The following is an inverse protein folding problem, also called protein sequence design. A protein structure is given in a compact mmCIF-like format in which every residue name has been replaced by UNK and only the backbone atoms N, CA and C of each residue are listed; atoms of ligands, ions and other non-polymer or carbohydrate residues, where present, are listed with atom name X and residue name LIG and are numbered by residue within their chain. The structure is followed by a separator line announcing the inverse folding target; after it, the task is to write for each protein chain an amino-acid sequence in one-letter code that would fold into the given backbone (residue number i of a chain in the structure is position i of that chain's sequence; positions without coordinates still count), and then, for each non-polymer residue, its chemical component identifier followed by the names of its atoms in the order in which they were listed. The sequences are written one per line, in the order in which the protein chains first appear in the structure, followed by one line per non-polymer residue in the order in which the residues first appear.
data_IF_693279317822
#
_entry.id   IF_693279317822
#
_cell.length_a   1.000
_cell.length_b   1.000
_cell.length_c   1.000
_cell.angle_alpha   90.00
_cell.angle_beta   90.00
_cell.angle_gamma   90.00
#
_symmetry.space_group_name_H-M   'P 1'
#
loop_
_entity.id
_entity.type
_entity.pdbx_description
1 polymer ?
#
# COMPACT_ATOMS: atom_id res chain seq x y z
N UNK A 1 -24.92 18.89 20.85
CA UNK A 1 -23.58 18.20 21.33
C UNK A 1 -23.57 17.06 20.58
N UNK A 2 -23.01 16.53 19.32
CA UNK A 2 -22.95 14.96 19.29
C UNK A 2 -21.46 15.29 19.88
N UNK A 3 -21.12 13.51 20.12
CA UNK A 3 -19.34 13.20 20.34
C UNK A 3 -19.15 13.10 18.53
N UNK A 4 -17.99 13.64 18.21
CA UNK A 4 -17.10 13.33 17.37
C UNK A 4 -16.28 12.11 18.16
N UNK A 5 -16.62 10.93 17.52
CA UNK A 5 -15.48 9.71 17.98
C UNK A 5 -14.27 10.46 16.92
N UNK A 6 -13.15 10.65 18.03
CA UNK A 6 -11.49 11.18 17.41
C UNK A 6 -11.53 9.98 16.58
N UNK A 7 -11.28 10.61 15.44
CA UNK A 7 -10.41 9.03 14.47
C UNK A 7 -9.90 8.39 15.20
N UNK A 8 -9.24 7.43 15.26
CA UNK A 8 -8.12 6.65 15.50
C UNK A 8 -6.93 6.99 15.20
N UNK A 9 -7.43 7.22 13.48
CA UNK A 9 -6.17 6.94 12.90
C UNK A 9 -5.97 8.43 12.42
N UNK A 10 -4.94 8.70 12.31
CA UNK A 10 -4.17 10.04 11.93
C UNK A 10 -4.40 10.93 10.50
N UNK A 11 -5.06 11.77 10.16
CA UNK A 11 -5.14 12.10 8.96
C UNK A 11 -4.54 13.43 8.87
N UNK A 12 -3.84 13.40 7.34
CA UNK A 12 -2.42 14.59 7.34
C UNK A 12 -3.28 14.64 5.87
N UNK A 13 -2.89 16.00 5.61
CA UNK A 13 -3.13 16.81 4.39
C UNK A 13 -2.29 17.00 3.21
N UNK A 14 -1.63 16.59 2.33
CA UNK A 14 -1.12 16.44 0.82
C UNK A 14 -1.46 17.23 -0.16
N UNK A 15 -2.53 18.12 0.32
CA UNK A 15 -3.17 19.07 -1.10
C UNK A 15 -2.83 20.28 -1.04
N UNK A 16 -2.21 20.58 0.10
CA UNK A 16 -1.72 22.36 0.14
C UNK A 16 -0.36 22.53 -0.86
N UNK A 17 -0.55 23.29 -2.00
CA UNK A 17 0.70 23.70 -2.81
C UNK A 17 2.08 23.88 -1.97
N UNK A 18 1.77 24.86 -1.10
CA UNK A 18 3.23 25.10 -0.24
C UNK A 18 4.03 24.14 0.62
N UNK A 19 3.48 22.85 0.39
CA UNK A 19 4.07 21.45 1.26
C UNK A 19 4.94 21.27 0.09
N UNK A 20 6.19 21.91 0.14
CA UNK A 20 7.45 21.63 -0.26
C UNK A 20 8.83 21.97 0.80
N UNK A 21 10.48 21.13 0.75
CA UNK A 21 11.07 20.78 1.27
C UNK A 21 11.59 22.60 1.76
N UNK A 22 11.74 22.30 2.87
CA UNK A 22 11.89 23.78 3.77
C UNK A 22 11.01 24.52 4.42
N UNK A 23 10.04 24.48 3.72
CA UNK A 23 9.06 25.16 4.55
C UNK A 23 8.35 24.65 5.66
N UNK A 24 8.12 25.84 6.63
CA UNK A 24 6.84 25.37 7.68
C UNK A 24 5.90 24.12 7.61
N UNK A 25 5.59 24.52 6.52
CA UNK A 25 4.32 23.36 6.00
C UNK A 25 4.98 21.72 6.04
N UNK A 26 6.03 21.75 5.56
CA UNK A 26 6.84 20.58 5.31
C UNK A 26 7.37 20.17 6.94
N UNK A 27 7.90 20.92 7.01
CA UNK A 27 8.60 20.34 8.88
C UNK A 27 6.91 20.25 9.66
N UNK A 28 5.90 20.63 9.82
CA UNK A 28 5.05 20.06 10.65
C UNK A 28 4.44 19.01 9.99
N UNK A 29 4.64 18.66 8.61
CA UNK A 29 3.54 17.69 8.04
C UNK A 29 4.93 16.66 8.60
N UNK A 30 5.80 16.70 7.67
CA UNK A 30 6.99 15.81 8.09
C UNK A 30 6.66 14.92 9.56
N UNK A 31 6.49 15.90 10.82
CA UNK A 31 6.39 15.05 12.42
C UNK A 31 5.16 14.72 12.13
N UNK A 32 3.95 15.20 11.73
CA UNK A 32 2.60 14.83 11.78
C UNK A 32 2.69 13.06 10.92
N UNK A 33 3.48 12.76 10.23
CA UNK A 33 4.05 11.76 8.82
C UNK A 33 5.26 10.31 9.98
N UNK A 34 5.38 11.15 10.30
CA UNK A 34 6.70 10.09 11.31
C UNK A 34 5.89 9.88 11.99
N UNK A 35 5.59 10.54 13.31
CA UNK A 35 4.43 9.70 14.26
C UNK A 35 3.64 9.16 14.18
N UNK A 36 2.80 9.23 13.09
CA UNK A 36 1.81 8.44 12.63
C UNK A 36 2.27 7.13 12.01
N UNK A 37 3.59 6.75 11.27
CA UNK A 37 3.82 5.64 11.33
C UNK A 37 4.55 5.02 12.46
N UNK A 38 5.28 5.83 12.86
CA UNK A 38 6.03 5.24 14.22
C UNK A 38 4.54 4.57 15.89
N UNK A 39 3.99 5.70 15.58
CA UNK A 39 2.51 5.47 16.66
C UNK A 39 1.90 4.30 15.78
N UNK A 40 1.26 4.27 14.71
CA UNK A 40 0.09 3.17 14.25
C UNK A 40 0.59 2.92 12.79
N UNK A 41 1.64 3.11 12.06
CA UNK A 41 1.76 2.77 11.22
C UNK A 41 1.07 2.65 10.02
N UNK A 42 0.07 3.82 9.75
CA UNK A 42 -0.42 3.99 8.82
C UNK A 42 -0.90 5.65 9.28
N UNK A 43 -1.71 6.27 8.68
CA UNK A 43 -2.24 7.50 8.20
C UNK A 43 -3.39 7.50 6.91
N UNK A 44 -4.38 8.27 6.89
CA UNK A 44 -5.16 8.96 5.66
C UNK A 44 -4.38 10.03 5.24
N UNK A 45 -3.97 10.10 4.08
CA UNK A 45 -3.78 11.20 3.12
C UNK A 45 -4.83 11.68 2.58
N UNK A 46 -5.01 12.84 2.97
CA UNK A 46 -6.22 13.85 2.06
C UNK A 46 -5.27 14.54 0.97
N UNK A 47 -5.66 14.32 -0.58
CA UNK A 47 -5.19 14.64 -1.56
C UNK A 47 -5.88 15.84 -1.76
N UNK A 48 -7.12 16.83 -1.27
CA UNK A 48 -8.33 17.39 -2.11
C UNK A 48 -8.65 17.20 -3.21
N UNK A 49 -8.81 17.65 -4.14
CA UNK A 49 -9.45 17.77 -5.88
C UNK A 49 -8.50 17.06 -6.30
N UNK A 50 -7.18 16.48 -5.86
CA UNK A 50 -6.37 15.82 -7.01
C UNK A 50 -7.01 14.77 -7.99
N UNK A 51 -7.91 13.95 -7.58
CA UNK A 51 -9.14 13.25 -8.44
C UNK A 51 -9.99 13.81 -8.33
N UNK A 52 -10.44 13.44 -9.66
CA UNK A 52 -12.72 14.07 -9.53
C UNK A 52 -13.21 13.04 -9.34
N UNK A 53 -14.28 13.14 -8.47
CA UNK A 53 -15.27 11.95 -8.08
C UNK A 53 -15.81 11.18 -9.59
N UNK A 54 -15.39 11.44 -11.06
CA UNK A 54 -15.98 11.02 -11.76
C UNK A 54 -14.84 10.04 -11.96
N UNK A 55 -13.85 10.61 -12.53
CA UNK A 55 -12.29 9.76 -12.23
C UNK A 55 -12.37 8.66 -11.49
N UNK A 56 -12.70 8.56 -10.46
CA UNK A 56 -12.60 7.16 -9.23
C UNK A 56 -13.79 6.44 -9.72
N UNK A 57 -14.89 7.23 -9.82
CA UNK A 57 -15.84 6.12 -10.25
C UNK A 57 -15.87 5.77 -11.63
N UNK A 58 -14.93 6.35 -12.56
CA UNK A 58 -14.63 5.62 -13.71
C UNK A 58 -13.80 4.30 -13.74
N UNK A 59 -12.53 4.46 -12.84
CA UNK A 59 -11.48 3.48 -12.76
C UNK A 59 -12.15 2.51 -11.77
N UNK A 60 -13.02 2.71 -11.15
CA UNK A 60 -13.60 1.25 -10.13
C UNK A 60 -14.60 0.87 -11.03
N UNK A 61 -15.31 1.49 -11.99
CA UNK A 61 -15.99 0.77 -12.98
C UNK A 61 -15.29 -0.04 -14.00
N UNK A 62 -14.55 0.19 -14.27
CA UNK A 62 -13.54 -0.57 -14.91
C UNK A 62 -12.77 -1.32 -14.54
N UNK A 63 -12.19 -1.64 -13.19
CA UNK A 63 -12.12 -2.75 -12.00
C UNK A 63 -13.12 -3.78 -12.11
N UNK A 64 -14.31 -3.11 -11.95
CA UNK A 64 -15.27 -4.15 -12.27
C UNK A 64 -15.56 -5.07 -13.26
N UNK A 65 -15.12 -4.53 -14.63
CA UNK A 65 -15.02 -5.04 -15.87
C UNK A 65 -14.02 -5.92 -16.05
N UNK A 66 -12.74 -5.51 -15.49
CA UNK A 66 -11.84 -6.33 -15.53
C UNK A 66 -11.79 -7.77 -14.29
N UNK A 67 -12.10 -7.46 -13.63
CA UNK A 67 -12.73 -9.14 -13.17
C UNK A 67 -13.87 -10.23 -13.20
N UNK A 68 -14.52 -8.92 -14.65
CA UNK A 68 -15.73 -9.82 -15.32
C UNK A 68 -15.19 -10.90 -16.67
N UNK A 69 -13.87 -10.48 -16.52
CA UNK A 69 -13.27 -11.02 -17.77
C UNK A 69 -12.80 -12.78 -17.61
N UNK A 70 -13.21 -13.47 -18.58
CA UNK A 70 -12.60 -14.75 -18.14
C UNK A 70 -11.59 -15.15 -17.63
N UNK A 71 -11.68 -16.31 -16.78
CA UNK A 71 -10.70 -16.81 -16.26
C UNK A 71 -9.49 -16.72 -16.51
N UNK A 72 -9.23 -17.58 -17.89
CA UNK A 72 -8.51 -17.60 -18.74
C UNK A 72 -7.62 -16.66 -19.61
N UNK A 73 -8.17 -15.16 -19.51
CA UNK A 73 -7.75 -14.37 -20.18
C UNK A 73 -7.24 -13.72 -18.59
N UNK A 74 -7.75 -13.58 -17.51
CA UNK A 74 -6.57 -13.16 -16.78
C UNK A 74 -6.03 -13.98 -16.03
N UNK A 75 -5.99 -14.86 -16.31
CA UNK A 75 -4.02 -15.70 -16.03
C UNK A 75 -3.62 -15.93 -16.80
N UNK A 76 -3.52 -15.11 -18.10
CA UNK A 76 -2.69 -14.43 -18.52
C UNK A 76 -1.54 -13.79 -18.22
N UNK A 77 -1.97 -13.12 -17.00
CA UNK A 77 -1.31 -11.72 -16.01
C UNK A 77 -0.78 -12.61 -15.69
N UNK A 78 0.36 -13.02 -15.85
CA UNK A 78 1.66 -13.52 -15.29
C UNK A 78 2.89 -12.71 -15.18
N UNK A 79 3.75 -13.29 -14.30
CA UNK A 79 5.23 -12.60 -13.69
C UNK A 79 6.06 -13.23 -12.85
N UNK A 80 7.22 -13.27 -12.81
CA UNK A 80 8.35 -14.42 -11.78
C UNK A 80 8.42 -13.69 -10.80
N UNK A 81 8.43 -12.17 -10.32
CA UNK A 81 8.26 -11.80 -9.22
C UNK A 81 6.50 -11.52 -8.62
N UNK A 82 6.63 -11.78 -6.93
CA UNK A 82 5.59 -11.98 -6.44
C UNK A 82 4.79 -10.76 -6.51
N UNK A 83 3.40 -11.12 -6.05
CA UNK A 83 2.58 -10.13 -6.32
C UNK A 83 2.37 -9.27 -7.56
N UNK A 84 3.25 -9.23 -8.68
CA UNK A 84 3.00 -8.85 -10.08
C UNK A 84 1.46 -9.21 -11.25
N UNK A 85 1.42 -10.40 -11.35
CA UNK A 85 0.23 -11.16 -11.83
C UNK A 85 -1.05 -11.51 -10.84
N UNK A 86 -1.66 -12.04 -11.84
CA UNK A 86 -3.04 -12.95 -11.06
C UNK A 86 -2.71 -13.44 -10.14
N UNK A 87 -3.41 -13.43 -9.03
CA UNK A 87 -3.91 -14.23 -7.96
C UNK A 87 -5.01 -14.38 -7.93
N UNK A 88 -5.90 -15.91 -7.07
CA UNK A 88 -6.57 -16.34 -6.88
C UNK A 88 -6.49 -16.70 -5.38
N UNK A 89 -7.47 -16.41 -4.29
CA UNK A 89 -7.46 -17.69 -3.18
C UNK A 89 -8.79 -17.87 -2.83
N UNK A 90 -8.96 -19.01 -3.35
CA UNK A 90 -10.31 -19.47 -3.82
C UNK A 90 -11.38 -19.10 -4.17
N UNK A 91 -12.44 -19.41 -4.13
CA UNK A 91 -13.62 -18.76 -4.99
C UNK A 91 -14.07 -17.56 -4.26
N UNK A 92 -13.12 -16.49 -3.04
CA UNK A 92 -13.76 -15.40 -2.84
C UNK A 92 -12.69 -14.22 -3.05
N UNK A 93 -11.62 -14.06 -3.72
CA UNK A 93 -10.51 -13.36 -4.07
C UNK A 93 -10.25 -13.35 -5.04
N UNK A 94 -9.87 -12.22 -5.63
CA UNK A 94 -8.95 -12.38 -7.29
C UNK A 94 -8.02 -11.48 -7.45
N UNK A 95 -7.25 -11.29 -7.56
CA UNK A 95 -6.35 -10.00 -7.74
C UNK A 95 -5.49 -9.68 -8.67
N UNK A 96 -5.25 -8.42 -9.36
CA UNK A 96 -3.95 -8.51 -10.65
C UNK A 96 -3.33 -7.17 -10.40
N UNK A 97 -2.11 -7.55 -10.70
CA UNK A 97 -0.82 -6.48 -10.76
C UNK A 97 -1.16 -5.71 -12.37
N UNK A 98 -0.31 -4.47 -12.14
CA UNK A 98 0.58 -4.01 -13.29
C UNK A 98 2.18 -3.66 -12.89
N UNK A 99 3.27 -4.51 -13.02
CA UNK A 99 4.44 -3.87 -12.61
C UNK A 99 5.19 -2.66 -12.82
N UNK A 100 5.49 -1.85 -12.68
CA UNK A 100 6.17 -0.59 -12.48
C UNK A 100 4.64 0.63 -13.13
N UNK A 101 4.06 0.35 -13.24
CA UNK A 101 2.35 0.79 -13.42
C UNK A 101 2.64 2.46 -13.52
N UNK A 102 3.79 3.27 -13.12
CA UNK A 102 3.95 5.02 -13.28
C UNK A 102 4.65 4.35 -14.34
N UNK A 103 5.12 4.03 -15.52
CA UNK A 103 5.34 3.57 -16.94
C UNK A 103 4.21 3.23 -17.66
N UNK A 104 3.99 4.51 -18.38
CA UNK A 104 2.72 4.35 -19.80
C UNK A 104 2.81 3.27 -20.32
N UNK A 105 3.59 2.51 -20.46
CA UNK A 105 3.56 1.62 -21.47
C UNK A 105 3.30 0.18 -21.17
N UNK A 106 3.59 0.15 -19.92
CA UNK A 106 3.65 -1.04 -18.98
C UNK A 106 1.58 -1.31 -18.74
N UNK A 107 1.37 -0.60 -18.58
CA UNK A 107 -0.54 0.33 -18.27
C UNK A 107 -0.70 -0.69 -19.81
N UNK A 108 -0.26 0.10 -21.09
CA UNK A 108 -1.19 -0.29 -22.00
C UNK A 108 -0.11 -1.91 -22.86
N UNK A 109 0.62 -2.48 -22.21
CA UNK A 109 0.55 -3.84 -22.44
C UNK A 109 -0.45 -4.76 -21.18
N UNK A 110 -0.18 -4.63 -19.96
CA UNK A 110 -1.01 -5.01 -19.49
C UNK A 110 -3.02 -5.10 -20.01
N UNK A 111 -3.27 -3.22 -20.40
CA UNK A 111 -4.30 -3.37 -20.91
C UNK A 111 -5.02 -4.22 -22.48
N UNK A 112 -3.96 -4.22 -22.99
CA UNK A 112 -3.88 -5.20 -24.42
C UNK A 112 -4.04 -6.51 -24.42
N UNK A 113 -3.28 -7.34 -23.11
CA UNK A 113 -3.89 -8.38 -22.47
C UNK A 113 -5.02 -8.81 -22.11
N UNK A 114 -5.48 -8.30 -21.35
CA UNK A 114 -6.52 -8.02 -21.01
C UNK A 114 -8.03 -7.42 -22.13
N UNK A 115 -7.70 -6.37 -22.68
CA UNK A 115 -8.74 -6.24 -23.67
C UNK A 115 -7.85 -6.19 -25.17
N UNK A 116 -8.28 -7.05 -26.34
CA UNK A 116 -7.20 -6.68 -27.53
C UNK A 116 -7.48 -5.76 -28.02
N UNK A 117 -8.69 -5.27 -28.10
CA UNK A 117 -9.32 -4.17 -28.45
C UNK A 117 -9.72 -3.07 -28.52
N UNK A 118 -8.62 -3.25 -26.61
CA UNK A 118 -8.39 -1.66 -26.05
C UNK A 118 -9.23 -1.26 -24.96
N UNK A 119 -9.03 -0.74 -23.94
CA UNK A 119 -9.38 0.36 -22.80
C UNK A 119 -8.91 1.26 -22.37
N UNK A 120 -8.81 2.38 -23.13
CA UNK A 120 -8.05 3.29 -23.00
C UNK A 120 -8.56 4.21 -21.42
N UNK A 121 -9.70 4.06 -21.45
CA UNK A 121 -10.33 4.68 -19.71
C UNK A 121 -9.73 3.80 -18.27
N UNK A 122 -9.27 2.56 -18.55
CA UNK A 122 -8.48 1.30 -17.77
C UNK A 122 -7.08 1.93 -17.63
N UNK A 123 -6.54 1.96 -19.52
CA UNK A 123 -5.14 2.23 -19.35
C UNK A 123 -4.60 3.81 -18.58
N UNK A 124 -5.29 4.79 -19.42
CA UNK A 124 -5.15 6.11 -18.80
C UNK A 124 -5.47 6.29 -16.85
N UNK A 125 -6.46 6.08 -16.25
CA UNK A 125 -7.19 5.67 -15.54
C UNK A 125 -6.03 4.58 -13.94
N UNK A 126 -5.51 4.23 -14.25
CA UNK A 126 -4.60 2.88 -14.04
C UNK A 126 -2.94 3.88 -13.88
N UNK A 127 -2.69 3.89 -14.86
CA UNK A 127 -1.33 4.79 -15.20
C UNK A 127 -1.51 6.11 -14.20
N UNK A 128 -2.47 7.19 -14.19
CA UNK A 128 -2.65 8.08 -13.74
C UNK A 128 -2.81 7.60 -11.91
N UNK A 129 -3.59 7.41 -11.29
CA UNK A 129 -3.49 6.61 -9.99
C UNK A 129 -2.17 6.26 -9.94
N UNK A 130 -1.45 5.37 -10.75
CA UNK A 130 -0.09 4.67 -10.24
C UNK A 130 0.71 5.92 -9.81
N UNK A 131 0.65 6.95 -10.59
CA UNK A 131 1.44 8.15 -10.65
C UNK A 131 1.46 8.94 -9.48
N UNK A 132 -0.07 9.57 -9.17
CA UNK A 132 -0.17 10.14 -8.69
C UNK A 132 -0.03 9.63 -6.79
N UNK A 133 0.02 8.36 -6.43
CA UNK A 133 0.34 7.43 -5.44
C UNK A 133 1.53 7.44 -5.10
N UNK A 134 2.25 7.49 -6.61
CA UNK A 134 3.95 7.11 -6.31
C UNK A 134 4.39 8.48 -5.50
N UNK A 135 3.76 9.43 -6.35
CA UNK A 135 3.96 10.82 -5.61
C UNK A 135 3.83 11.21 -4.57
N UNK A 136 3.12 11.00 -3.47
CA UNK A 136 2.60 10.86 -1.97
C UNK A 136 3.65 9.67 -1.18
N UNK A 137 4.09 8.79 -1.54
CA UNK A 137 4.97 7.98 -1.21
C UNK A 137 6.88 8.29 -1.14
N UNK A 138 6.60 9.09 -2.75
CA UNK A 138 8.23 9.73 -2.51
C UNK A 138 8.17 10.82 -1.85
N UNK A 139 6.72 11.69 -1.39
CA UNK A 139 7.07 12.88 -0.66
C UNK A 139 7.03 12.05 1.07
N UNK A 140 6.25 11.27 1.44
CA UNK A 140 6.18 10.68 2.64
C UNK A 140 7.55 9.91 3.21
N UNK A 141 8.00 9.25 1.72
CA UNK A 141 9.67 8.51 2.12
C UNK A 141 10.50 9.61 2.19
N UNK A 142 10.43 10.52 1.57
CA UNK A 142 11.73 11.79 1.84
C UNK A 142 11.52 12.32 2.99
N UNK A 143 10.31 12.84 3.55
CA UNK A 143 9.79 12.88 5.12
C UNK A 143 9.97 12.11 6.21
N UNK A 144 10.17 10.73 6.02
CA UNK A 144 10.73 9.83 6.97
C UNK A 144 12.17 10.17 6.82
N UNK A 145 12.83 9.99 5.84
CA UNK A 145 14.22 9.91 5.42
C UNK A 145 15.32 11.26 6.10
N UNK A 146 14.44 12.44 5.68
CA UNK A 146 14.86 13.67 6.53
C UNK A 146 15.07 13.76 7.86
N UNK A 147 13.19 13.32 8.59
CA UNK A 147 13.15 12.93 10.04
C UNK A 147 14.19 12.16 10.84
N UNK A 148 14.68 11.15 10.10
CA UNK A 148 16.08 10.31 10.87
C UNK A 148 17.23 11.13 10.34
N UNK A 149 17.46 12.10 9.63
CA UNK A 149 18.70 12.33 9.24
C UNK A 149 19.73 11.40 8.03
N UNK A 150 18.81 10.73 7.52
CA UNK A 150 19.68 9.77 6.30
C UNK A 150 18.83 10.07 5.14
N UNK A 151 18.74 11.61 4.86
CA UNK A 151 18.62 11.79 3.62
C UNK A 151 19.11 11.58 2.30
N UNK A 152 20.86 11.40 2.65
CA UNK A 152 21.80 10.65 1.81
C UNK A 152 21.34 9.74 1.17
N UNK A 153 20.34 8.85 1.86
CA UNK A 153 20.11 7.45 1.17
C UNK A 153 18.80 7.69 0.47
N UNK A 154 18.30 8.76 -0.40
CA UNK A 154 16.75 9.02 -0.44
C UNK A 154 17.33 8.92 -2.27
N UNK A 155 17.53 9.28 -2.99
CA UNK A 155 17.93 8.80 -4.41
C UNK A 155 18.21 7.34 -4.56
N UNK A 156 18.64 6.77 -3.98
CA UNK A 156 19.02 5.54 -4.36
C UNK A 156 18.01 4.59 -3.68
N UNK A 157 17.42 5.08 -2.73
CA UNK A 157 15.79 4.22 -2.29
C UNK A 157 14.53 4.33 -3.57
N UNK A 158 14.91 5.78 -3.72
CA UNK A 158 13.63 5.71 -5.00
C UNK A 158 13.84 4.66 -6.25
N UNK A 159 15.39 5.06 -6.49
CA UNK A 159 16.22 4.39 -7.68
C UNK A 159 15.71 2.97 -7.82
N UNK A 160 15.84 2.56 -6.36
CA UNK A 160 15.25 1.14 -6.37
C UNK A 160 13.96 0.91 -6.29
N UNK A 161 12.91 1.54 -6.07
CA UNK A 161 11.97 1.50 -5.69
C UNK A 161 10.89 1.14 -7.04
N UNK A 162 10.34 0.08 -7.69
CA UNK A 162 9.75 -0.87 -8.34
C UNK A 162 8.00 -0.48 -7.55
N UNK A 163 7.28 -0.38 -8.34
CA UNK A 163 6.09 0.30 -8.14
C UNK A 163 4.67 -0.40 -8.87
N UNK A 164 4.26 -1.33 -7.71
CA UNK A 164 3.12 -1.96 -8.44
C UNK A 164 1.92 -1.19 -7.91
N UNK A 165 1.03 -1.12 -9.29
CA UNK A 165 -0.67 -1.19 -8.43
C UNK A 165 -0.68 -2.19 -8.79
N UNK A 166 -1.86 -2.63 -7.80
CA UNK A 166 -2.46 -4.02 -7.82
C UNK A 166 -4.36 -3.88 -7.68
N UNK A 167 -5.15 -4.33 -8.27
CA UNK A 167 -6.56 -4.37 -8.49
C UNK A 167 -6.81 -5.53 -7.81
N UNK A 168 -7.87 -5.48 -6.71
CA UNK A 168 -8.67 -6.62 -5.85
C UNK A 168 -9.89 -6.16 -6.14
N UNK A 169 -10.96 -7.61 -6.40
CA UNK A 169 -11.78 -8.27 -6.15
C UNK A 169 -12.52 -9.18 -4.57
N UNK A 170 -13.13 -8.83 -3.73
CA UNK A 170 -13.76 -9.90 -3.30
C UNK A 170 -15.28 -9.94 -3.37
N UNK A 171 -16.02 -10.96 -3.14
CA UNK A 171 -17.09 -11.27 -3.24
C UNK A 171 -17.49 -12.64 -2.02
N UNK A 172 -18.31 -12.35 -0.91
CA UNK A 172 -18.51 -13.18 -0.49
C UNK A 172 -19.03 -14.38 -1.03
N UNK A 173 -18.74 -15.64 -0.41
CA UNK A 173 -18.98 -16.87 -0.77
C UNK A 173 -19.65 -17.54 0.05
N UNK A 174 -20.55 -18.50 -0.17
CA UNK A 174 -21.81 -19.35 0.41
C UNK A 174 -20.92 -20.37 1.57
N UNK A 175 -21.10 -20.27 2.90
CA UNK A 175 -19.78 -21.15 3.68
C UNK A 175 -19.21 -20.39 3.74
N UNK A 176 -18.26 -19.09 4.04
CA UNK A 176 -17.27 -18.75 3.96
C UNK A 176 -17.68 -17.91 5.65
N UNK A 177 -16.88 -18.13 6.69
CA UNK A 177 -17.02 -18.02 8.15
C UNK A 177 -16.60 -16.54 7.79
N UNK A 178 -17.46 -15.88 7.94
CA UNK A 178 -17.70 -13.93 8.71
C UNK A 178 -16.02 -13.78 9.47
N UNK A 179 -15.52 -15.01 10.44
CA UNK A 179 -14.54 -14.58 11.08
C UNK A 179 -13.66 -15.03 10.32
N UNK A 180 -13.17 -15.59 9.25
CA UNK A 180 -11.95 -15.73 8.15
C UNK A 180 -12.10 -14.79 7.28
N UNK A 181 -11.93 -13.60 6.85
CA UNK A 181 -12.03 -12.51 6.45
C UNK A 181 -10.71 -13.01 5.36
N UNK A 182 -9.77 -12.11 4.32
CA UNK A 182 -8.55 -11.84 4.11
C UNK A 182 -7.83 -11.91 5.32
N UNK A 183 -6.86 -12.83 5.98
CA UNK A 183 -6.27 -12.87 7.15
C UNK A 183 -5.96 -11.65 7.05
N UNK A 184 -5.56 -11.73 8.80
CA UNK A 184 -5.18 -10.23 9.64
C UNK A 184 -3.23 -10.78 9.24
N UNK A 185 -2.90 -9.61 8.44
CA UNK A 185 -1.25 -9.50 8.07
C UNK A 185 -0.57 -7.86 8.52
N UNK A 186 0.26 -7.94 7.91
CA UNK A 186 0.61 -7.05 7.54
C UNK A 186 1.24 -6.75 6.20
N UNK A 187 1.78 -5.66 5.48
CA UNK A 187 2.30 -6.08 4.33
C UNK A 187 4.13 -6.64 3.99
N UNK A 188 4.08 -7.28 3.56
CA UNK A 188 5.88 -7.68 3.11
C UNK A 188 6.28 -6.32 2.13
N UNK A 189 5.86 -5.34 1.79
CA UNK A 189 6.39 -4.40 0.91
C UNK A 189 7.38 -3.18 1.68
N UNK A 190 7.75 -2.27 1.24
CA UNK A 190 8.46 -0.92 2.00
C UNK A 190 6.98 -0.71 2.49
N UNK A 191 6.31 0.30 1.85
CA UNK A 191 5.24 0.89 1.73
C UNK A 191 3.71 0.06 0.88
N UNK A 192 2.62 0.92 1.40
CA UNK A 192 1.67 0.23 0.24
C UNK A 192 1.02 1.81 0.95
N UNK A 193 -0.27 1.75 -0.12
CA UNK A 193 -1.40 3.04 -0.56
C UNK A 193 -2.61 2.51 -0.99
N UNK A 194 -3.92 2.28 -0.22
CA UNK A 194 -5.00 2.10 -0.22
C UNK A 194 -5.90 2.89 -0.63
N UNK A 195 -6.83 2.29 -1.96
CA UNK A 195 -8.07 2.98 -1.20
C UNK A 195 -9.32 1.84 -1.74
N UNK A 196 -10.23 2.15 -1.10
CA UNK A 196 -11.63 1.83 -1.53
C UNK A 196 -12.45 2.09 -2.01
N UNK A 197 -13.96 1.82 -2.70
CA UNK A 197 -15.03 2.66 -3.14
C UNK A 197 -16.07 1.27 -2.77
N UNK A 198 -17.03 2.36 -2.04
CA UNK A 198 -18.33 2.23 -2.17
C UNK A 198 -18.86 1.52 -0.43
N UNK A 199 -17.62 0.25 -0.03
CA UNK A 199 -17.66 -0.73 0.84
C UNK A 199 -16.64 -0.04 1.93
N UNK A 200 -17.39 -0.04 3.41
CA UNK A 200 -15.98 0.07 4.69
C UNK A 200 -15.70 -1.55 4.86
N UNK A 201 -15.09 -1.99 4.24
CA UNK A 201 -14.15 -3.24 4.13
C UNK A 201 -12.94 -3.43 5.16
N UNK A 202 -12.19 -2.61 4.46
CA UNK A 202 -10.97 -2.44 4.92
C UNK A 202 -10.74 -1.87 6.25
N UNK A 203 -10.81 -2.50 6.98
CA UNK A 203 -9.73 -2.43 9.00
C UNK A 203 -8.60 -2.21 8.94
N UNK A 204 -8.10 -1.42 9.76
CA UNK A 204 -6.58 -1.67 10.66
C UNK A 204 -6.42 -1.58 12.33
N UNK A 205 -5.83 -2.26 12.49
CA UNK A 205 -5.54 -2.49 14.32
C UNK A 205 -5.05 -1.39 14.50
N UNK A 206 -5.68 -0.53 15.60
CA UNK A 206 -4.44 0.50 16.46
C UNK A 206 -4.10 -0.08 17.15
N UNK A 207 -2.68 0.76 17.85
CA UNK A 207 -1.55 0.04 18.78
C UNK A 207 -2.61 -0.94 20.10
N UNK A 208 -3.89 0.07 20.37
CA UNK A 208 -4.32 -0.68 21.77
C UNK A 208 -5.03 -1.98 21.26
N UNK A 209 -4.95 -2.90 19.80
CA UNK A 209 -5.55 -3.70 19.47
C UNK A 209 -7.00 -3.59 18.74
N UNK A 210 -7.75 -2.33 18.56
CA UNK A 210 -8.90 -2.21 18.11
C UNK A 210 -8.67 -2.41 16.52
N UNK A 211 -10.06 -2.61 16.05
CA UNK A 211 -10.28 -2.54 14.79
C UNK A 211 -11.03 -1.36 14.41
N UNK A 212 -10.43 -0.48 13.29
CA UNK A 212 -11.17 0.67 12.73
C UNK A 212 -11.10 0.64 11.06
N UNK A 213 -12.36 0.66 10.46
CA UNK A 213 -12.70 1.25 9.41
C UNK A 213 -12.96 2.09 8.64
N UNK A 214 -12.02 2.71 7.46
CA UNK A 214 -12.36 4.10 7.33
C UNK A 214 -13.58 3.94 5.84
N UNK A 215 -13.86 5.46 5.68
CA UNK A 215 -14.66 5.66 5.05
C UNK A 215 -14.12 6.07 3.95
N UNK A 216 -14.60 5.63 2.47
CA UNK A 216 -14.08 5.34 1.11
C UNK A 216 -14.33 6.86 1.09
N UNK A 217 -13.37 7.60 0.13
CA UNK A 217 -13.67 8.65 0.16
C UNK A 217 -12.78 9.10 -1.37
N UNK A 218 -12.99 9.59 -2.41
CA UNK A 218 -12.36 9.59 -3.60
C UNK A 218 -11.30 10.51 -3.60
N UNK A 219 -10.88 11.55 -2.15
CA UNK A 219 -10.41 12.34 -1.69
C UNK A 219 -9.20 12.43 -0.34
N UNK A 220 -9.05 10.75 -0.53
CA UNK A 220 -7.89 10.22 0.73
C UNK A 220 -7.45 8.53 0.09
N UNK A 221 -6.29 8.27 0.62
CA UNK A 221 -6.10 7.29 0.93
C UNK A 221 -5.48 6.80 2.04
N UNK A 222 -5.40 5.28 2.09
CA UNK A 222 -4.52 4.81 3.78
C UNK A 222 -3.32 4.72 3.10
N UNK A 223 -2.69 5.37 3.80
CA UNK A 223 -0.76 5.18 3.74
C UNK A 223 -0.50 4.40 5.00
N UNK A 224 0.29 3.35 4.51
CA UNK A 224 0.56 2.45 5.08
C UNK A 224 2.19 1.99 4.99
N UNK A 225 3.03 1.70 6.17
CA UNK A 225 4.39 1.11 6.43
C UNK A 225 3.94 -0.25 5.92
N UNK A 226 4.92 -1.04 5.61
CA UNK A 226 5.20 -2.35 5.33
C UNK A 226 6.64 -3.14 6.47
N UNK A 227 6.37 -4.42 6.34
CA UNK A 227 7.60 -4.88 7.04
C UNK A 227 9.28 -4.71 6.77
N UNK A 228 9.34 -4.56 5.53
CA UNK A 228 10.59 -4.12 5.02
C UNK A 228 11.02 -2.70 5.70
N UNK A 229 10.08 -1.65 5.50
CA UNK A 229 10.27 -0.28 5.98
C UNK A 229 10.47 -0.27 7.45
N UNK A 230 9.69 -1.25 8.59
CA UNK A 230 10.54 -1.52 9.77
C UNK A 230 11.67 -2.30 10.02
N UNK A 231 12.34 -3.07 9.09
CA UNK A 231 13.43 -3.45 8.96
C UNK A 231 14.40 -2.53 8.93
N UNK A 232 13.98 -1.45 7.62
CA UNK A 232 14.70 -0.67 7.33
C UNK A 232 15.38 0.55 8.36
N UNK A 233 14.29 0.68 8.79
CA UNK A 233 13.88 2.01 10.14
C UNK A 233 14.41 1.62 11.13
N UNK A 234 15.04 -0.10 11.40
CA UNK A 234 15.71 -0.26 12.85
C UNK A 234 14.60 -0.74 13.99
N UNK A 235 13.14 -0.84 13.36
CA UNK A 235 11.89 -1.33 14.30
C UNK A 235 11.49 0.61 15.28
N UNK A 236 12.03 1.47 14.15
CA UNK A 236 10.96 2.73 14.81
C UNK A 236 9.82 2.95 14.02
N UNK A 237 9.71 2.36 12.58
CA UNK A 237 8.39 2.33 12.30
C UNK A 237 7.88 1.34 12.43
N UNK A 238 6.46 0.85 12.34
CA UNK A 238 5.82 0.19 12.73
C UNK A 238 4.97 -0.11 10.94
N UNK A 239 4.93 -1.50 11.25
CA UNK A 239 3.77 -2.25 9.85
C UNK A 239 2.23 -2.37 10.72
N UNK A 240 1.58 -1.64 9.15
CA UNK A 240 0.00 -1.59 9.48
C UNK A 240 -0.07 -2.66 9.64
N UNK A 241 -0.95 -3.15 10.85
CA UNK A 241 -1.56 -4.74 10.53
C UNK A 241 -3.08 -4.47 10.36
N UNK A 242 -3.29 -4.94 9.55
CA UNK A 242 -4.72 -4.77 8.76
C UNK A 242 -5.63 -6.16 8.12
N UNK A 243 -6.83 -6.00 8.08
CA UNK A 243 -7.72 -6.85 7.26
C UNK A 243 -8.76 -6.46 6.22
N UNK A 244 -9.21 -7.76 5.73
CA UNK A 244 -10.49 -7.04 4.42
C UNK A 244 -11.95 -7.89 5.38
N UNK A 245 -13.11 -7.31 5.87
CA UNK A 245 -13.86 -7.50 6.65
C UNK A 245 -14.74 -8.13 5.17
N UNK A 246 -15.95 -9.08 4.84
CA UNK A 246 -16.89 -9.11 3.88
C UNK A 246 -17.86 -8.61 4.82
N UNK A 247 -18.72 -7.71 4.43
CA UNK A 247 -19.38 -6.86 5.11
C UNK A 247 -21.07 -7.43 4.25
N UNK A 248 -21.86 -8.14 4.25
CA UNK A 248 -23.11 -8.82 3.16
C UNK A 248 -22.67 -9.29 1.48
N UNK A 249 -23.79 -8.90 1.27
CA UNK A 249 -24.34 -9.72 -0.29
C UNK A 249 -22.84 -8.76 -1.55
N UNK A 250 -22.40 -7.72 -1.05
CA UNK A 250 -21.61 -6.74 -1.96
C UNK A 250 -20.29 -6.87 -2.13
N UNK A 251 -20.08 -7.00 -3.64
CA UNK A 251 -18.92 -7.15 -4.10
C UNK A 251 -17.84 -6.20 -3.44
N UNK A 252 -16.75 -6.35 -3.23
CA UNK A 252 -15.81 -5.24 -2.72
C UNK A 252 -14.78 -4.53 -3.60
N UNK A 253 -14.49 -3.76 -4.43
CA UNK A 253 -13.36 -3.52 -5.05
C UNK A 253 -12.44 -3.16 -4.30
N UNK A 254 -10.73 -3.25 -4.42
CA UNK A 254 -9.62 -2.25 -3.98
C UNK A 254 -8.74 -1.69 -5.04
N UNK A 255 -8.14 -1.09 -4.74
CA UNK A 255 -6.87 -0.57 -5.59
C UNK A 255 -6.09 -0.13 -5.15
N UNK A 256 -4.62 -0.65 -4.77
CA UNK A 256 -3.40 0.07 -3.83
C UNK A 256 -2.12 -0.11 -4.65
N UNK A 257 -1.37 0.74 -4.26
CA UNK A 257 0.30 0.84 -4.68
C UNK A 257 0.60 0.35 -3.69
N UNK A 258 1.93 -0.90 -4.39
CA UNK A 258 2.78 -1.41 -3.58
C UNK A 258 4.39 -1.50 -3.34
N UNK A 259 4.82 -0.90 -2.88
CA UNK A 259 6.36 -0.45 -3.44
C UNK A 259 7.23 -2.09 -2.81
N UNK A 260 8.20 -2.13 -3.50
CA UNK A 260 9.66 -3.04 -3.43
C UNK A 260 10.51 -2.65 -3.94
N UNK A 261 11.61 -2.84 -3.01
CA UNK A 261 13.07 -2.08 -4.04
C UNK A 261 13.82 -3.40 -4.14
N UNK A 262 14.43 -3.02 -5.45
CA UNK A 262 15.69 -4.03 -6.11
C UNK A 262 16.61 -4.44 -5.14
N UNK A 263 17.02 -5.37 -4.62
CA UNK A 263 18.11 -5.60 -4.07
C UNK A 263 18.44 -5.57 -2.57
N UNK A 264 19.41 -5.48 -1.93
CA UNK A 264 19.61 -5.63 -0.58
C UNK A 264 19.07 -4.66 0.25
N UNK A 265 18.11 -4.75 1.45
CA UNK A 265 17.77 -3.65 2.05
C UNK A 265 18.72 -3.54 3.24
N UNK A 266 19.40 -2.72 3.84
CA UNK A 266 19.98 -2.57 4.78
C UNK A 266 19.72 -1.41 5.81
N UNK A 267 19.58 -1.43 7.24
CA UNK A 267 19.84 -0.67 8.49
C UNK A 267 20.60 0.15 8.05
N UNK A 268 20.38 1.89 8.09
CA UNK A 268 21.18 2.58 7.97
C UNK A 268 21.74 2.89 8.81
N UNK A 269 23.25 3.06 9.01
CA UNK A 269 24.54 2.99 9.93
C UNK A 269 23.81 4.25 11.37
N UNK A 270 23.22 5.15 10.89
CA UNK A 270 22.77 6.34 11.60
C UNK A 270 21.76 6.26 12.84
N UNK A 271 21.25 4.47 12.43
CA UNK A 271 20.13 4.43 12.99
C UNK A 271 20.54 3.48 13.89
N UNK A 272 21.74 3.48 13.92
CA UNK A 272 22.30 2.32 15.16
C UNK A 272 23.13 3.16 16.11
N UNK A 273 22.58 2.75 17.41
CA UNK A 273 23.41 3.46 18.63
C UNK A 273 23.16 2.48 19.51
N UNK A 274 23.72 3.06 20.66
CA UNK A 274 23.75 2.63 22.33
C UNK A 274 22.45 2.21 22.90
N UNK A 275 21.26 3.05 22.76
CA UNK A 275 19.95 3.04 22.55
C UNK A 275 19.22 2.74 21.51
N UNK A 276 19.11 1.89 20.61
CA UNK A 276 18.73 1.70 19.31
C UNK A 276 20.23 0.56 18.83
N UNK A 277 20.66 -0.98 19.18
CA UNK A 277 21.65 -1.39 18.39
C UNK A 277 20.83 -2.43 17.63
N UNK A 278 21.69 -2.58 16.78
CA UNK A 278 21.36 -3.53 15.16
C UNK A 278 20.31 -4.43 15.42
N UNK A 279 19.33 -4.42 15.15
CA UNK A 279 18.05 -5.40 14.91
C UNK A 279 17.71 -6.44 13.89
N UNK A 280 18.05 -6.01 12.83
CA UNK A 280 17.86 -6.79 11.46
C UNK A 280 19.46 -6.48 10.86
N UNK A 281 19.90 -8.02 10.03
CA UNK A 281 20.80 -8.13 8.89
C UNK A 281 20.37 -7.75 7.53
N UNK A 282 21.11 -7.86 6.85
CA UNK A 282 20.85 -7.18 5.61
C UNK A 282 20.04 -8.06 4.66
N UNK A 283 19.15 -7.45 3.72
CA UNK A 283 18.43 -8.85 3.57
C UNK A 283 17.41 -8.38 1.73
N UNK A 284 18.07 -9.64 1.00
CA UNK A 284 17.51 -8.91 -0.35
C UNK A 284 15.69 -9.20 -0.03
N UNK A 285 14.67 -7.89 -0.34
CA UNK A 285 13.63 -7.51 -0.25
C UNK A 285 12.75 -9.06 -1.17
N UNK A 286 13.22 -8.42 -2.73
CA UNK A 286 12.42 -9.81 -3.50
C UNK A 286 12.31 -11.32 -2.71
N UNK A 287 13.53 -11.59 -1.93
CA UNK A 287 13.97 -13.13 -1.47
C UNK A 287 12.46 -13.16 -0.66
N UNK A 288 12.61 -12.03 0.67
CA UNK A 288 11.59 -11.84 1.76
C UNK A 288 10.19 -12.30 1.06
N UNK A 289 9.83 -11.11 0.32
CA UNK A 289 8.21 -11.15 -0.40
C UNK A 289 8.01 -12.84 -0.99
N UNK A 290 9.16 -13.41 -1.30
CA UNK A 290 9.14 -14.84 -1.48
C UNK A 290 8.67 -15.81 -0.37
N UNK A 291 9.11 -15.75 0.55
CA UNK A 291 9.82 -16.44 1.70
C UNK A 291 8.71 -16.70 2.21
N UNK A 292 8.32 -18.00 2.69
CA UNK A 292 7.55 -18.07 3.56
C UNK A 292 7.88 -18.71 4.84
N UNK A 293 9.08 -18.02 5.34
CA UNK A 293 9.71 -17.76 6.95
C UNK A 293 8.78 -16.82 7.10
N UNK A 294 8.79 -17.24 9.08
CA UNK A 294 8.13 -16.31 9.18
C UNK A 294 6.32 -15.82 9.21
N UNK A 295 5.75 -16.74 8.42
CA UNK A 295 4.73 -16.55 7.71
C UNK A 295 3.45 -16.89 8.85
N UNK A 296 2.53 -16.56 9.21
CA UNK A 296 2.05 -16.26 10.62
C UNK A 296 2.46 -15.68 11.83
N UNK A 297 3.36 -15.55 11.76
CA UNK A 297 4.13 -14.77 13.00
C UNK A 297 3.61 -14.00 12.89
N UNK A 298 3.82 -13.46 14.30
CA UNK A 298 3.09 -11.72 14.26
C UNK A 298 4.63 -10.27 14.01
N UNK A 299 5.37 -10.67 14.21
CA UNK A 299 6.60 -9.98 13.59
C UNK A 299 7.45 -11.12 12.47
N UNK A 300 7.28 -10.87 11.40
CA UNK A 300 7.76 -12.46 10.23
C UNK A 300 8.97 -11.73 9.40
N UNK A 301 9.23 -10.55 9.77
CA UNK A 301 10.48 -9.80 8.83
C UNK A 301 11.62 -9.96 10.53
N UNK A 302 11.02 -10.09 10.88
CA UNK A 302 12.31 -10.65 12.16
C UNK A 302 12.33 -11.92 12.48
N UNK A 303 11.94 -12.84 12.36
CA UNK A 303 12.33 -14.50 11.98
C UNK A 303 13.36 -14.09 11.08
N UNK A 304 12.81 -13.50 9.68
CA UNK A 304 13.51 -13.65 8.37
C UNK A 304 14.96 -13.34 8.63
N UNK A 305 14.86 -12.12 8.67
CA UNK A 305 16.38 -11.29 8.88
C UNK A 305 16.59 -10.61 10.56
N UNK A 306 16.18 -11.10 11.35
CA UNK A 306 16.63 -10.48 12.85
C UNK A 306 17.76 -11.02 13.27
N UNK A 307 18.97 -9.82 14.16
CA UNK A 307 19.79 -10.29 14.54
C UNK A 307 19.50 -11.15 15.92
#
# INVERSE_FOLDING_TARGET
MGRQALSKIPVIDFSSEDLKPGTNSWLSTRKAVCHALEEQGCFVAEIGNKISSELHNKIFGTIGELFELPTETKMQNTHDKPYRGYISVGSAHESMGIDNATCLEESQKFTNLMWPNGNDHFCEGANLYAKLMAEIDQTVTRMVFENYGVEKYYDSNIASTGYVIRFGKYKEYQNYDPKKGFPTHTDKSFTSIVQQHHVNAFEVQTRDGEWVGLDPTPSSFLYMAGDAFQAWSNDRLRPCKHRVMMNGNKTIHLLGLFTFNEGTIHVPEELVDDEHPLQYKPFNHIDYVRSEEGQGHENPIKVYCGV
#
